data_IF_092744816083
#
_entry.id   IF_092744816083
#
_cell.length_a   1.000
_cell.length_b   1.000
_cell.length_c   1.000
_cell.angle_alpha   90.00
_cell.angle_beta   90.00
_cell.angle_gamma   90.00
#
_symmetry.space_group_name_H-M   'P 1'
#
loop_
_entity.id
_entity.type
_entity.pdbx_description
1 polymer ?
#
# COMPACT_ATOMS: atom_id res chain seq x y z
N UNK A 1 -8.95 12.56 11.68
CA UNK A 1 -8.60 11.13 12.32
C UNK A 1 -9.64 10.14 11.83
N UNK A 2 -9.46 9.54 10.52
CA UNK A 2 -10.33 8.21 10.19
C UNK A 2 -9.70 7.24 10.59
N UNK A 3 -8.82 6.96 11.33
CA UNK A 3 -8.62 5.19 11.53
C UNK A 3 -9.50 4.08 12.41
N UNK A 4 -10.67 4.05 11.64
CA UNK A 4 -11.66 3.06 11.95
C UNK A 4 -10.99 1.58 12.36
N UNK A 5 -11.74 1.20 14.16
CA UNK A 5 -10.89 0.19 14.83
C UNK A 5 -10.68 -1.25 14.12
N UNK A 6 -10.52 -1.32 13.25
CA UNK A 6 -10.68 -2.30 12.42
C UNK A 6 -9.72 -2.53 11.38
N UNK A 7 -8.02 -1.94 11.30
CA UNK A 7 -7.34 -2.12 10.60
C UNK A 7 -7.81 -1.36 8.93
N UNK A 8 -8.67 -1.22 8.55
CA UNK A 8 -9.07 -0.58 7.38
C UNK A 8 -8.25 1.19 7.01
N UNK A 9 -8.04 1.36 5.97
CA UNK A 9 -7.37 2.50 5.01
C UNK A 9 -8.16 2.95 4.30
N UNK A 10 -9.04 3.59 4.28
CA UNK A 10 -9.65 4.76 3.34
C UNK A 10 -8.76 5.31 2.35
N UNK A 11 -7.98 5.47 1.21
CA UNK A 11 -7.18 6.39 0.46
C UNK A 11 -8.36 6.98 -0.16
N UNK A 12 -8.17 8.68 0.50
CA UNK A 12 -8.63 10.14 0.00
C UNK A 12 -8.74 10.32 -1.74
N UNK A 13 -7.01 9.62 -1.97
CA UNK A 13 -6.70 9.65 -3.52
C UNK A 13 -6.93 8.64 -4.66
N UNK A 14 -6.58 8.27 -5.40
CA UNK A 14 -7.18 7.42 -6.36
C UNK A 14 -5.82 6.68 -6.77
N UNK A 15 -5.89 5.74 -7.20
CA UNK A 15 -4.58 4.95 -7.58
C UNK A 15 -3.65 5.84 -8.63
N UNK A 16 -4.09 6.24 -9.47
CA UNK A 16 -3.86 7.41 -10.37
C UNK A 16 -3.15 8.63 -9.73
N UNK A 17 -4.06 9.48 -9.27
CA UNK A 17 -3.30 10.65 -7.76
C UNK A 17 -1.69 9.91 -7.33
N UNK A 18 -2.00 8.85 -6.32
CA UNK A 18 -0.93 8.08 -5.97
C UNK A 18 0.31 7.70 -7.09
N UNK A 19 0.11 7.46 -8.07
CA UNK A 19 1.06 7.25 -9.00
C UNK A 19 1.89 7.79 -9.39
N UNK A 20 0.91 9.20 -9.95
CA UNK A 20 1.42 10.41 -10.51
C UNK A 20 1.97 11.34 -8.77
N UNK A 21 1.42 11.03 -8.16
CA UNK A 21 2.23 11.46 -6.64
C UNK A 21 3.78 11.23 -6.86
N UNK A 22 3.99 10.19 -6.76
CA UNK A 22 5.30 8.71 -6.77
C UNK A 22 5.90 9.14 -8.08
N UNK A 23 5.49 9.78 -8.89
CA UNK A 23 6.20 9.75 -10.55
C UNK A 23 6.32 7.98 -11.05
N UNK A 24 5.44 7.45 -10.48
CA UNK A 24 5.47 6.18 -11.04
C UNK A 24 4.29 5.25 -11.65
N UNK A 25 4.31 4.45 -12.41
CA UNK A 25 3.33 3.84 -13.11
C UNK A 25 1.91 3.61 -12.81
N UNK A 26 0.85 4.06 -12.93
CA UNK A 26 -0.32 3.18 -12.23
C UNK A 26 -0.18 1.80 -11.91
N UNK A 27 0.69 0.74 -12.68
CA UNK A 27 0.54 -0.23 -13.21
C UNK A 27 1.40 -0.75 -11.72
N UNK A 28 2.92 -0.06 -11.76
CA UNK A 28 3.65 -0.08 -10.36
C UNK A 28 3.16 -0.05 -9.23
N UNK A 29 2.20 0.64 -9.03
CA UNK A 29 1.54 0.90 -7.63
C UNK A 29 0.39 -0.57 -7.68
N UNK A 30 -0.46 -0.66 -8.66
CA UNK A 30 -1.62 -1.72 -8.92
C UNK A 30 -0.49 -3.25 -8.95
N UNK A 31 0.48 -3.86 -9.05
CA UNK A 31 1.56 -4.59 -8.92
C UNK A 31 1.72 -4.73 -6.87
N UNK A 32 2.43 -3.72 -6.88
CA UNK A 32 2.72 -3.45 -5.70
C UNK A 32 1.83 -4.01 -4.72
N UNK A 33 0.31 -3.31 -5.18
CA UNK A 33 -0.90 -3.51 -4.15
C UNK A 33 -0.79 -4.74 -4.43
N UNK A 34 -1.20 -5.47 -5.30
CA UNK A 34 -1.42 -6.89 -5.68
C UNK A 34 -0.77 -7.93 -5.23
N UNK A 35 0.98 -7.80 -5.18
CA UNK A 35 2.13 -8.10 -4.25
C UNK A 35 1.40 -8.88 -3.30
N UNK A 36 1.30 -7.68 -1.84
CA UNK A 36 0.82 -7.03 -0.98
C UNK A 36 -0.42 -8.11 -0.68
N UNK A 37 -1.40 -7.73 -1.64
CA UNK A 37 -2.62 -8.70 -1.48
C UNK A 37 -2.15 -10.64 -1.45
N UNK A 38 -1.34 -10.70 -2.61
CA UNK A 38 -1.35 -12.59 -2.46
C UNK A 38 -0.34 -12.89 -1.22
N UNK A 39 0.72 -12.06 -0.59
CA UNK A 39 1.30 -12.42 0.67
C UNK A 39 0.51 -12.13 1.89
N UNK A 40 -0.72 -11.60 1.86
CA UNK A 40 -1.92 -11.82 2.86
C UNK A 40 -1.69 -10.91 3.52
N UNK A 41 -1.04 -9.99 3.42
CA UNK A 41 -0.25 -8.12 4.43
C UNK A 41 -1.49 -7.53 4.23
N UNK A 42 -2.01 -7.52 2.95
CA UNK A 42 -3.25 -6.67 2.86
C UNK A 42 -4.50 -7.21 1.98
N UNK A 43 -5.70 -6.52 1.88
CA UNK A 43 -6.75 -7.24 1.46
C UNK A 43 -7.39 -5.95 0.25
N UNK A 44 -7.84 -5.73 -0.68
CA UNK A 44 -8.04 -4.72 -1.32
C UNK A 44 -9.63 -4.77 -1.10
N UNK A 45 -10.40 -4.05 -0.21
CA UNK A 45 -11.86 -3.79 0.01
C UNK A 45 -13.05 -3.03 -0.87
N UNK A 46 -11.61 -2.38 -1.48
CA UNK A 46 -12.56 -1.22 -2.99
C UNK A 46 -11.39 -0.87 -3.88
N UNK A 47 -12.13 0.26 -4.68
CA UNK A 47 -11.16 0.91 -5.32
C UNK A 47 -9.79 2.03 -4.63
N UNK A 48 -10.90 2.54 -3.53
CA UNK A 48 -9.77 3.48 -2.85
C UNK A 48 -9.63 2.88 -1.08
N UNK A 49 -10.43 1.20 -0.72
CA UNK A 49 -10.54 1.06 0.35
C UNK A 49 -9.53 0.28 0.57
N UNK A 50 -8.52 -0.12 1.65
CA UNK A 50 -7.54 -1.32 1.67
C UNK A 50 -7.53 -1.97 3.59
N UNK A 51 -7.56 -3.13 3.50
CA UNK A 51 -7.76 -3.26 5.16
C UNK A 51 -6.31 -4.18 5.23
N UNK A 52 -5.61 -3.69 6.16
CA UNK A 52 -4.32 -4.25 6.42
C UNK A 52 -4.48 -5.65 7.37
N UNK A 53 -4.51 -6.86 7.07
CA UNK A 53 -4.55 -7.58 7.73
C UNK A 53 -3.51 -8.03 8.57
N UNK A 54 -1.90 -7.70 8.55
CA UNK A 54 -1.04 -7.89 9.08
C UNK A 54 -0.08 -6.38 9.02
N UNK A 55 -0.38 -5.88 10.27
CA UNK A 55 0.77 -4.61 10.42
C UNK A 55 1.89 -4.60 10.22
N UNK A 56 2.25 -5.52 11.22
CA UNK A 56 4.28 -6.19 11.34
C UNK A 56 4.29 -6.21 10.23
N UNK A 57 4.00 -7.05 9.29
CA UNK A 57 4.54 -7.67 7.83
C UNK A 57 4.29 -6.56 6.79
N UNK A 58 3.79 -5.92 7.13
CA UNK A 58 4.02 -4.39 6.43
C UNK A 58 4.85 -3.44 6.17
N UNK A 59 4.88 -2.70 8.40
CA UNK A 59 5.77 -1.89 8.65
C UNK A 59 7.30 -2.91 8.18
N UNK A 60 7.94 -4.07 8.51
CA UNK A 60 8.98 -5.18 8.62
C UNK A 60 9.46 -4.28 6.68
N UNK A 61 9.02 -4.33 5.57
CA UNK A 61 8.75 -4.40 4.41
C UNK A 61 9.22 -2.69 3.96
N UNK A 62 8.79 -1.93 4.42
CA UNK A 62 8.61 -0.40 4.43
C UNK A 62 9.94 0.21 4.69
N UNK A 63 10.53 -0.69 6.02
CA UNK A 63 12.22 -0.48 5.88
C UNK A 63 13.16 -1.16 5.06
N UNK A 64 12.95 -1.82 3.65
CA UNK A 64 13.49 -2.56 2.80
C UNK A 64 13.59 -1.50 1.60
N UNK A 65 12.91 -1.23 1.20
CA UNK A 65 12.11 -0.26 0.22
C UNK A 65 13.59 0.94 -0.27
N UNK A 66 13.52 2.04 1.21
CA UNK A 66 14.71 3.06 1.49
C UNK A 66 15.78 2.27 1.88
N UNK A 67 15.87 1.17 1.40
CA UNK A 67 17.66 0.61 1.46
C UNK A 67 18.81 0.59 0.10
N UNK A 68 18.44 0.93 -1.06
CA UNK A 68 18.78 1.13 -2.01
C UNK A 68 19.01 2.91 -2.78
N UNK A 69 19.57 3.45 -1.56
CA UNK A 69 20.34 4.36 -2.30
C UNK A 69 21.56 4.63 -1.36
N UNK A 70 22.28 3.66 -1.49
CA UNK A 70 23.75 3.61 -0.78
C UNK A 70 24.39 2.14 -1.59
N UNK A 71 24.95 2.87 -3.32
CA UNK A 71 26.18 1.95 -3.23
C UNK A 71 26.26 2.91 -5.31
#
# INVERSE_FOLDING_TARGET
>A
RVSNASGQVVLPVSRYDIADYLAVSVETVCRALTHLKQRGVIRLAGKRTIKILNRRALEDRIGESSRVASV
#
